data_IF_147114495641
#
_entry.id   IF_147114495641
#
_cell.length_a   1.000
_cell.length_b   1.000
_cell.length_c   1.000
_cell.angle_alpha   90.00
_cell.angle_beta   90.00
_cell.angle_gamma   90.00
#
_symmetry.space_group_name_H-M   'P 1'
#
loop_
_entity.id
_entity.type
_entity.pdbx_description
1 polymer ?
#
# COMPACT_ATOMS: atom_id res chain seq x y z
N UNK A 1 10.03 -9.56 4.57
CA UNK A 1 10.89 -8.68 4.22
C UNK A 1 10.16 -8.23 2.43
N UNK A 2 10.49 -9.55 1.45
CA UNK A 2 10.79 -10.01 0.35
C UNK A 2 9.10 -8.90 -0.19
N UNK A 3 7.96 -8.62 0.87
CA UNK A 3 6.73 -8.14 0.65
C UNK A 3 6.89 -6.75 0.23
N UNK A 4 7.43 -5.83 1.52
CA UNK A 4 7.94 -5.00 1.77
C UNK A 4 9.00 -4.06 0.27
N UNK A 5 9.83 -4.97 0.00
CA UNK A 5 10.47 -4.19 -1.28
C UNK A 5 9.42 -4.55 -2.39
N UNK A 6 8.91 -5.85 -2.86
CA UNK A 6 7.98 -5.51 -4.01
C UNK A 6 7.22 -4.63 -3.57
N UNK A 7 6.36 -4.01 -2.77
CA UNK A 7 6.01 -2.97 -2.72
C UNK A 7 6.37 -1.44 -2.98
N UNK A 8 7.69 -1.52 -2.13
CA UNK A 8 8.58 0.21 -2.61
C UNK A 8 8.54 -0.21 -4.10
N UNK A 9 9.01 -1.46 -4.54
CA UNK A 9 9.37 -1.01 -6.04
C UNK A 9 8.15 -1.11 -7.04
N UNK A 10 7.11 -1.33 -6.56
CA UNK A 10 5.45 -1.59 -7.25
C UNK A 10 5.00 0.18 -7.34
N UNK A 11 5.71 0.86 -6.43
CA UNK A 11 4.82 2.20 -5.82
C UNK A 11 6.26 3.36 -6.41
N UNK A 12 7.03 3.50 -6.79
CA UNK A 12 8.16 3.87 -7.75
C UNK A 12 7.90 3.34 -8.97
N UNK A 13 7.73 2.00 -9.74
CA UNK A 13 7.27 2.29 -10.90
C UNK A 13 6.06 2.75 -11.65
N UNK A 14 5.03 2.24 -10.86
CA UNK A 14 3.70 3.02 -10.59
C UNK A 14 3.65 4.31 -10.88
N UNK A 15 4.58 5.59 -9.77
CA UNK A 15 4.86 6.61 -10.23
C UNK A 15 5.34 7.61 -11.36
N UNK A 16 6.68 6.40 -11.80
CA UNK A 16 7.05 6.16 -13.10
C UNK A 16 6.16 6.19 -14.47
N UNK A 17 5.15 5.56 -14.29
CA UNK A 17 4.52 4.98 -15.42
C UNK A 17 2.77 6.44 -15.23
N UNK A 18 2.74 6.83 -14.65
CA UNK A 18 1.66 7.98 -14.13
C UNK A 18 2.14 9.28 -14.74
N UNK A 19 3.49 9.41 -14.20
CA UNK A 19 3.65 11.01 -14.17
C UNK A 19 4.88 11.07 -15.22
N UNK A 20 5.12 10.11 -16.11
CA UNK A 20 6.59 10.39 -17.44
C UNK A 20 5.95 10.94 -18.49
N UNK A 21 6.98 11.67 -19.56
CA UNK A 21 6.38 12.25 -20.06
C UNK A 21 6.14 11.98 -21.47
N UNK A 22 6.32 10.17 -21.67
CA UNK A 22 6.51 9.19 -23.24
C UNK A 22 4.80 8.22 -22.84
N UNK A 23 4.07 8.38 -21.25
CA UNK A 23 3.35 7.57 -20.71
C UNK A 23 2.68 8.02 -19.74
N UNK A 24 1.06 8.22 -19.89
CA UNK A 24 0.17 8.92 -19.19
C UNK A 24 -0.67 7.62 -19.02
N UNK A 25 -0.23 7.00 -17.67
CA UNK A 25 -1.41 5.66 -17.78
C UNK A 25 -2.21 6.08 -16.73
N UNK A 26 -3.66 5.87 -16.72
CA UNK A 26 -4.18 6.11 -15.61
C UNK A 26 -3.98 5.23 -14.45
N UNK A 27 -4.26 5.67 -13.18
CA UNK A 27 -4.08 4.54 -12.11
C UNK A 27 -4.95 3.43 -12.12
N UNK A 28 -6.03 3.49 -12.65
CA UNK A 28 -6.63 2.11 -12.99
C UNK A 28 -6.52 1.32 -13.49
N UNK A 29 -5.89 1.82 -14.76
CA UNK A 29 -5.33 0.59 -16.01
C UNK A 29 -4.29 0.26 -15.50
N UNK A 30 -3.34 1.09 -14.66
CA UNK A 30 -2.14 0.26 -14.25
C UNK A 30 -2.87 -0.75 -13.28
N UNK A 31 -3.50 -0.13 -12.58
CA UNK A 31 -3.76 -1.61 -11.50
C UNK A 31 -5.08 -2.64 -12.01
N UNK A 32 -5.62 -2.71 -13.35
CA UNK A 32 -6.32 -3.82 -13.78
C UNK A 32 -5.09 -4.28 -14.37
N UNK A 33 -3.92 -3.67 -15.28
CA UNK A 33 -3.11 -5.00 -15.75
C UNK A 33 -2.40 -5.20 -15.06
N UNK A 34 -1.38 -5.39 -13.60
CA UNK A 34 -1.36 -5.79 -12.13
C UNK A 34 -1.68 -7.12 -11.78
N UNK A 35 -3.29 -6.73 -11.70
CA UNK A 35 -4.31 -7.49 -11.35
C UNK A 35 -4.42 -8.80 -12.56
N UNK A 36 -4.80 -8.20 -13.78
CA UNK A 36 -4.93 -9.39 -14.62
C UNK A 36 -3.55 -10.23 -14.35
N UNK A 37 -2.30 -9.82 -14.41
CA UNK A 37 -0.76 -10.12 -14.39
C UNK A 37 -0.71 -11.07 -13.18
N UNK A 38 -1.74 -10.76 -11.99
CA UNK A 38 -1.45 -11.69 -10.80
C UNK A 38 -2.08 -12.77 -10.85
N UNK A 39 -3.46 -12.47 -11.52
CA UNK A 39 -4.57 -14.05 -11.61
C UNK A 39 -3.66 -15.18 -12.77
N UNK A 40 -2.96 -14.74 -13.48
CA UNK A 40 -2.44 -15.79 -14.52
C UNK A 40 -1.14 -16.45 -13.63
N UNK A 41 -0.45 -15.68 -12.64
CA UNK A 41 0.10 -16.15 -12.16
C UNK A 41 -0.81 -17.35 -10.80
N UNK A 42 -1.38 -16.17 -10.17
CA UNK A 42 -2.38 -17.00 -9.20
C UNK A 42 -3.01 -18.69 -9.16
N UNK A 43 -3.55 -18.43 -10.62
CA UNK A 43 -4.45 -19.72 -11.16
C UNK A 43 -3.05 -20.89 -11.08
N UNK A 44 -2.36 -21.21 -12.09
CA UNK A 44 -1.05 -21.59 -11.52
C UNK A 44 -0.74 -22.61 -10.16
N UNK A 45 -0.49 -21.39 -9.62
CA UNK A 45 -0.30 -21.80 -8.01
C UNK A 45 -1.48 -22.26 -7.65
N UNK A 46 -2.30 -22.01 -7.59
CA UNK A 46 -3.71 -22.45 -6.92
C UNK A 46 -3.36 -24.33 -7.32
N UNK A 47 -3.78 -24.22 -8.69
CA UNK A 47 -3.57 -25.55 -9.02
C UNK A 47 -2.64 -26.67 -8.59
N UNK A 48 -1.12 -26.08 -8.24
CA UNK A 48 0.03 -26.86 -8.04
C UNK A 48 -0.02 -26.93 -5.81
N UNK A 49 -0.35 -25.83 -5.29
CA UNK A 49 -0.02 -25.84 -3.85
C UNK A 49 -1.41 -26.50 -2.92
N UNK A 50 -2.49 -26.43 -3.61
CA UNK A 50 -3.76 -26.59 -3.02
C UNK A 50 -4.20 -27.62 -3.80
N UNK A 51 -4.84 -29.16 -2.94
CA UNK A 51 -6.01 -30.03 -3.18
C UNK A 51 -7.02 -29.86 -3.69
N UNK A 52 -7.57 -30.09 -4.53
CA UNK A 52 -8.88 -30.20 -5.18
C UNK A 52 -10.24 -30.14 -3.87
N UNK A 53 -9.65 -31.38 -3.32
CA UNK A 53 -10.44 -32.17 -2.32
C UNK A 53 -10.78 -31.79 -0.76
N UNK A 54 -9.88 -30.77 -0.58
CA UNK A 54 -9.44 -29.65 0.46
C UNK A 54 -10.58 -28.62 0.05
N UNK A 55 -10.50 -28.10 -1.19
CA UNK A 55 -11.47 -27.03 -1.91
C UNK A 55 -13.20 -27.52 -1.42
N UNK A 56 -13.48 -28.17 -2.00
CA UNK A 56 -14.29 -28.47 -1.81
C UNK A 56 -15.41 -29.10 -0.66
N UNK A 57 -14.21 -29.62 0.28
CA UNK A 57 -14.73 -29.91 1.75
C UNK A 57 -14.89 -28.09 2.08
N UNK A 58 -13.99 -27.73 2.12
CA UNK A 58 -14.36 -26.10 2.92
C UNK A 58 -14.89 -25.03 2.48
N UNK A 59 -15.45 -25.57 0.96
CA UNK A 59 -16.18 -24.15 0.15
C UNK A 59 -18.04 -24.13 1.05
N UNK A 60 -17.61 -23.02 1.92
CA UNK A 60 -19.25 -22.88 2.46
C UNK A 60 -19.56 -21.53 1.69
N UNK A 61 -20.89 -21.14 1.57
CA UNK A 61 -21.62 -20.02 1.44
C UNK A 61 -20.75 -18.71 1.97
N UNK A 62 -21.05 -18.53 3.22
CA UNK A 62 -20.11 -17.42 4.42
C UNK A 62 -19.06 -17.18 3.89
N UNK A 63 -18.19 -18.95 3.54
CA UNK A 63 -16.63 -17.76 3.17
C UNK A 63 -17.01 -17.29 1.88
N UNK A 64 -17.55 -17.58 0.58
CA UNK A 64 -17.86 -16.85 -0.50
C UNK A 64 -18.05 -15.52 -0.01
N UNK A 65 -19.09 -15.25 0.51
CA UNK A 65 -19.65 -14.11 1.18
C UNK A 65 -17.99 -12.70 1.62
N UNK A 66 -17.25 -13.53 2.78
CA UNK A 66 -16.27 -13.18 3.18
C UNK A 66 -15.37 -12.69 1.91
N UNK A 67 -15.21 -13.97 1.10
CA UNK A 67 -14.02 -13.29 0.31
C UNK A 67 -14.26 -12.78 -0.78
N UNK A 68 -15.66 -12.46 -1.67
CA UNK A 68 -16.39 -11.22 -2.48
C UNK A 68 -16.21 -9.64 -1.31
N UNK A 69 -16.55 -9.76 -0.08
CA UNK A 69 -16.19 -8.43 0.91
C UNK A 69 -14.59 -8.65 0.82
N UNK A 70 -13.72 -9.54 1.22
CA UNK A 70 -12.38 -9.28 0.75
C UNK A 70 -11.77 -8.49 -0.38
N UNK A 71 -12.04 -9.47 -1.70
CA UNK A 71 -11.50 -8.69 -2.57
C UNK A 71 -12.62 -7.08 -2.98
N UNK A 72 -13.72 -6.99 -2.78
CA UNK A 72 -14.21 -5.68 -2.71
C UNK A 72 -13.89 -4.37 -1.94
N UNK A 73 -13.27 -5.02 -0.48
CA UNK A 73 -12.12 -4.16 -0.07
C UNK A 73 -11.00 -3.76 -0.45
N UNK A 74 -10.47 -5.07 -0.89
CA UNK A 74 -8.83 -4.75 -1.64
C UNK A 74 -9.67 -4.29 -2.38
N UNK A 75 -9.86 -4.17 -3.46
CA UNK A 75 -10.14 -2.95 -5.06
C UNK A 75 -10.10 -1.41 -4.61
N UNK A 76 -11.38 -1.27 -3.42
CA UNK A 76 -11.15 0.13 -2.67
C UNK A 76 -10.12 0.27 -2.21
N UNK A 77 -9.62 -0.18 -1.31
CA UNK A 77 -7.95 -0.23 -1.03
C UNK A 77 -7.23 0.59 -1.89
N UNK A 78 -6.76 -0.15 -2.94
CA UNK A 78 -6.00 -0.44 -4.14
C UNK A 78 -6.19 0.68 -4.84
N UNK A 79 -7.58 1.47 -5.21
CA UNK A 79 -7.74 2.92 -5.67
C UNK A 79 -7.51 4.03 -5.05
N UNK A 80 -7.51 4.06 -3.67
CA UNK A 80 -7.40 5.07 -2.91
C UNK A 80 -5.59 4.99 -2.96
N UNK A 81 -4.95 3.84 -2.76
CA UNK A 81 -3.49 4.19 -3.00
C UNK A 81 -3.23 4.64 -4.02
N UNK A 82 -3.95 4.34 -4.89
CA UNK A 82 -3.51 4.69 -6.52
C UNK A 82 -3.76 6.34 -6.60
N UNK A 83 -5.20 6.70 -5.82
CA UNK A 83 -5.21 7.87 -5.90
C UNK A 83 -4.13 8.68 -5.06
N UNK A 84 -3.97 8.08 -4.20
CA UNK A 84 -3.05 8.59 -3.46
C UNK A 84 -1.38 9.22 -3.74
N UNK A 85 -1.46 8.33 -4.66
CA UNK A 85 0.11 8.25 -5.36
C UNK A 85 0.39 9.16 -6.80
N UNK A 86 -0.85 9.72 -6.71
CA UNK A 86 -0.88 10.86 -7.93
C UNK A 86 -0.37 12.30 -7.09
N UNK A 87 -0.79 12.31 -6.19
CA UNK A 87 -0.56 13.58 -5.07
C UNK A 87 0.73 13.61 -4.11
N UNK A 88 1.48 12.10 -3.74
CA UNK A 88 2.71 12.15 -3.24
C UNK A 88 3.62 10.80 -3.60
N UNK A 89 5.23 11.41 -3.08
CA UNK A 89 6.49 10.71 -3.69
C UNK A 89 6.33 9.12 -3.12
N UNK A 90 6.48 8.61 -3.73
CA UNK A 90 6.73 6.51 -3.91
C UNK A 90 7.14 6.35 -2.33
N UNK A 91 8.03 7.14 -1.88
CA UNK A 91 8.73 7.15 -0.60
C UNK A 91 7.53 7.27 0.53
N UNK A 92 6.71 8.31 0.37
CA UNK A 92 5.86 8.94 1.62
C UNK A 92 5.03 7.69 1.77
N UNK A 93 4.12 7.02 0.19
CA UNK A 93 3.44 6.03 0.13
C UNK A 93 3.80 4.50 1.14
N UNK A 94 5.46 4.52 1.09
CA UNK A 94 5.55 2.92 1.22
C UNK A 94 5.50 3.97 2.69
N UNK A 95 6.14 4.44 3.70
CA UNK A 95 5.84 4.61 5.00
C UNK A 95 4.28 5.15 5.69
N UNK A 96 3.47 5.29 4.41
CA UNK A 96 1.89 5.07 5.41
C UNK A 96 1.34 3.81 5.30
N UNK A 97 1.90 3.10 4.43
CA UNK A 97 1.66 2.00 4.18
C UNK A 97 2.36 1.33 5.49
N UNK A 98 3.73 1.52 6.25
CA UNK A 98 3.88 0.66 6.94
C UNK A 98 3.56 1.22 8.48
N UNK A 99 2.69 2.35 7.81
CA UNK A 99 2.20 2.87 9.82
C UNK A 99 0.51 1.97 9.94
N UNK A 100 -0.28 1.83 8.54
CA UNK A 100 -1.45 1.42 8.22
C UNK A 100 -1.27 0.08 8.91
N UNK A 101 -0.13 -0.44 8.50
CA UNK A 101 0.03 -2.39 9.00
C UNK A 101 0.06 -2.44 10.33
N UNK A 102 1.18 -0.90 10.85
CA UNK A 102 1.19 -1.30 12.30
C UNK A 102 0.07 -0.41 12.74
N UNK A 103 -0.80 -0.35 12.39
CA UNK A 103 -1.98 0.18 13.33
C UNK A 103 -2.95 -1.06 13.38
N UNK A 104 -3.03 -2.23 12.34
CA UNK A 104 -3.68 -3.10 12.16
C UNK A 104 -3.25 -4.28 12.91
N UNK A 105 -2.16 -4.09 13.11
CA UNK A 105 -1.33 -4.73 14.59
C UNK A 105 -1.32 -4.70 15.89
N UNK A 106 -1.54 -3.18 15.97
CA UNK A 106 -2.32 -2.72 16.84
C UNK A 106 -3.56 -3.18 17.49
N UNK A 107 -4.71 -2.98 16.25
CA UNK A 107 -5.77 -3.13 16.48
C UNK A 107 -6.23 -4.48 17.34
N UNK A 108 -5.36 -5.32 15.74
CA UNK A 108 -5.17 -7.00 16.25
C UNK A 108 -5.03 -7.67 17.35
N UNK A 109 -3.79 -6.54 18.00
CA UNK A 109 -3.58 -7.40 19.61
C UNK A 109 -4.79 -6.45 20.40
N UNK A 110 -5.16 -5.31 20.56
CA UNK A 110 -6.34 -4.98 21.06
C UNK A 110 -7.72 -6.40 21.12
N UNK A 111 -7.69 -6.10 19.80
CA UNK A 111 -9.33 -6.82 19.72
C UNK A 111 -9.15 -8.09 20.23
N UNK A 112 -8.23 -9.20 19.91
CA UNK A 112 -7.98 -10.47 20.22
C UNK A 112 -7.52 -10.69 22.00
N UNK A 113 -7.13 -9.51 22.54
CA UNK A 113 -6.60 -9.39 24.24
C UNK A 113 -5.73 -10.42 24.23
N UNK A 114 -4.68 -10.19 23.30
CA UNK A 114 -2.95 -11.17 23.03
C UNK A 114 -2.41 -10.17 24.43
N UNK A 115 -1.43 -10.96 24.92
CA UNK A 115 -0.76 -10.92 26.17
C UNK A 115 0.30 -10.08 25.16
N UNK A 116 0.58 -8.61 25.28
CA UNK A 116 1.82 -7.79 24.91
C UNK A 116 2.83 -8.30 25.88
N UNK A 117 4.23 -9.54 25.39
CA UNK A 117 4.89 -9.22 26.29
C UNK A 117 5.72 -7.98 26.45
N UNK A 118 6.76 -8.01 27.43
CA UNK A 118 7.43 -6.67 27.46
C UNK A 118 8.16 -6.41 26.58
N UNK A 119 8.86 -7.13 25.75
CA UNK A 119 9.16 -6.62 24.13
C UNK A 119 8.22 -5.81 23.38
N UNK A 120 7.44 -6.18 23.21
CA UNK A 120 6.52 -6.30 22.07
C UNK A 120 5.49 -4.34 22.71
N UNK A 121 5.87 -4.63 23.91
CA UNK A 121 5.65 -2.96 24.90
C UNK A 121 6.56 -1.57 24.24
N UNK A 122 7.94 -2.36 25.05
CA UNK A 122 8.89 -1.47 24.39
C UNK A 122 9.00 -1.10 22.59
N UNK A 123 8.82 -2.17 21.78
CA UNK A 123 8.61 -2.20 20.31
C UNK A 123 7.62 -0.92 20.02
N UNK A 124 6.74 -1.02 20.53
CA UNK A 124 5.69 -0.12 20.23
C UNK A 124 5.82 1.78 20.72
N UNK A 125 6.73 1.55 21.96
CA UNK A 125 7.38 2.99 22.21
C UNK A 125 8.31 3.42 21.23
N UNK A 126 9.19 2.84 20.57
CA UNK A 126 10.31 2.66 19.81
C UNK A 126 9.89 3.30 18.76
N UNK A 127 8.29 2.56 18.47
CA UNK A 127 7.79 3.30 16.82
C UNK A 127 7.08 4.54 17.23
N UNK A 128 6.24 5.12 18.19
CA UNK A 128 5.48 6.08 18.70
C UNK A 128 6.84 7.27 18.89
N UNK A 129 7.64 6.74 19.05
CA UNK A 129 9.02 8.02 19.36
C UNK A 129 9.51 8.02 17.78
N UNK A 130 9.15 6.95 17.08
CA UNK A 130 10.10 7.07 15.89
C UNK A 130 9.15 7.79 14.72
N UNK A 131 7.84 8.07 14.60
CA UNK A 131 7.00 8.13 14.30
C UNK A 131 6.68 10.14 14.67
N UNK A 132 6.52 10.21 15.89
CA UNK A 132 6.66 11.46 16.45
C UNK A 132 8.44 12.15 16.03
N UNK A 133 9.36 11.01 16.15
CA UNK A 133 10.57 12.42 15.93
C UNK A 133 10.36 12.74 14.04
N UNK A 134 9.63 11.48 13.10
CA UNK A 134 9.76 11.69 11.65
C UNK A 134 9.08 13.05 11.22
N UNK A 135 8.05 13.23 12.08
CA UNK A 135 6.67 14.07 11.83
C UNK A 135 7.33 15.40 12.62
N UNK A 136 8.55 15.37 13.43
CA UNK A 136 9.17 16.70 14.38
C UNK A 136 10.56 16.96 13.07
N UNK A 137 10.75 16.20 12.43
CA UNK A 137 12.11 16.45 11.37
C UNK A 137 11.75 16.69 10.13
N UNK A 138 10.07 16.37 9.42
CA UNK A 138 9.81 17.02 8.52
C UNK A 138 8.85 17.96 8.83
N UNK A 139 8.42 18.54 9.60
CA UNK A 139 8.22 19.96 10.20
C UNK A 139 9.48 20.78 10.06
N UNK A 140 10.62 20.60 10.85
CA UNK A 140 11.56 21.43 10.86
C UNK A 140 12.47 21.45 9.78
N UNK A 141 12.75 20.11 8.98
CA UNK A 141 13.04 20.55 7.67
C UNK A 141 12.94 21.46 7.05
N UNK A 142 12.99 22.90 6.80
CA UNK A 142 12.48 23.91 6.00
C UNK A 142 12.47 22.85 4.17
N UNK A 143 11.63 23.60 3.79
CA UNK A 143 11.67 23.61 1.80
C UNK A 143 13.25 23.75 1.70
N UNK A 144 13.56 22.58 1.02
CA UNK A 144 15.41 22.69 0.62
C UNK A 144 15.48 21.35 -0.18
N UNK A 145 14.49 21.50 -0.95
CA UNK A 145 15.08 21.06 -2.46
C UNK A 145 13.83 21.39 -3.10
N UNK A 146 13.11 22.50 -4.04
CA UNK A 146 14.11 23.06 -5.23
C UNK A 146 13.19 24.07 -5.44
N UNK A 147 13.54 24.89 -6.18
CA UNK A 147 13.92 26.39 -6.92
C UNK A 147 13.98 25.68 -8.10
N UNK A 148 12.05 26.57 -8.76
CA UNK A 148 12.54 27.15 -10.50
C UNK A 148 12.44 26.10 -11.38
N UNK A 149 10.94 26.13 -11.52
CA UNK A 149 10.50 26.88 -13.26
C UNK A 149 9.65 28.10 -12.68
N UNK A 150 9.87 29.05 -12.96
CA UNK A 150 10.06 29.65 -13.96
C UNK A 150 8.49 30.33 -14.27
N UNK A 151 8.32 31.51 -14.19
CA UNK A 151 7.75 32.24 -14.72
C UNK A 151 6.28 31.58 -15.80
N UNK A 152 5.58 31.99 -15.87
CA UNK A 152 4.66 32.41 -16.69
C UNK A 152 3.29 33.36 -15.71
N UNK A 153 3.71 34.31 -15.66
CA UNK A 153 2.79 35.68 -16.02
C UNK A 153 3.26 36.36 -16.92
N UNK A 154 2.38 37.27 -17.57
CA UNK A 154 2.36 37.80 -18.79
C UNK A 154 1.93 37.08 -20.07
N UNK A 155 0.51 36.97 -20.47
CA UNK A 155 -0.21 37.33 -21.32
C UNK A 155 -1.36 36.89 -20.95
N UNK A 156 -2.97 37.13 -20.55
CA UNK A 156 -3.48 38.49 -21.22
C UNK A 156 -2.90 39.12 -21.86
N UNK A 157 -3.56 39.12 -23.53
CA UNK A 157 -4.57 39.37 -23.90
C UNK A 157 -4.84 38.61 -24.93
#
# INVERSE_FOLDING_TARGET
>A
MVTNLSECLQNVFSKKLISGDKYSYSPPELQFYTSVASLCVQIPTLILMIDISIISSTFTYQMLLLLVINGISFHCQSITEYSLLNYISPVTHSVANTVKRALLIWLSVITFGNKVTFLGGLGTTIVIIGVFGYNKAKQIAPTVLVPSKSAKEVHSI
#
